data_IF_264580335091
#
_entry.id   IF_264580335091
#
_cell.length_a   1.000
_cell.length_b   1.000
_cell.length_c   1.000
_cell.angle_alpha   90.00
_cell.angle_beta   90.00
_cell.angle_gamma   90.00
#
_symmetry.space_group_name_H-M   'P 1'
#
loop_
_entity.id
_entity.type
_entity.pdbx_description
1 polymer ?
#
# COMPACT_ATOMS: atom_id res chain seq x y z
N UNK A 1 -26.91 3.32 -15.07
CA UNK A 1 -26.19 3.10 -13.49
C UNK A 1 -24.82 4.22 -14.58
N UNK A 2 -24.73 5.42 -13.13
CA UNK A 2 -23.81 6.48 -13.94
C UNK A 2 -22.34 5.75 -12.94
N UNK A 3 -21.20 5.31 -14.19
CA UNK A 3 -20.08 5.29 -13.42
C UNK A 3 -19.19 6.32 -12.87
N UNK A 4 -18.68 6.18 -11.85
CA UNK A 4 -18.27 7.44 -11.31
C UNK A 4 -16.80 7.30 -12.07
N UNK A 5 -16.47 8.16 -13.27
CA UNK A 5 -15.39 8.01 -14.09
C UNK A 5 -14.59 9.19 -13.84
N UNK A 6 -13.60 8.96 -12.95
CA UNK A 6 -12.63 10.11 -12.71
C UNK A 6 -12.31 11.21 -13.76
N UNK A 7 -12.60 12.09 -13.30
CA UNK A 7 -13.02 12.99 -14.36
C UNK A 7 -11.52 13.89 -14.40
N UNK A 8 -10.63 14.10 -13.52
CA UNK A 8 -9.67 14.29 -13.97
C UNK A 8 -8.61 13.30 -13.18
N UNK A 9 -7.81 12.64 -14.25
CA UNK A 9 -6.57 12.26 -13.51
C UNK A 9 -5.05 12.59 -13.66
N UNK A 10 -4.70 12.44 -12.02
CA UNK A 10 -3.00 12.57 -11.45
C UNK A 10 -2.81 13.06 -12.93
N UNK A 11 -1.48 13.88 -12.77
CA UNK A 11 -0.49 13.78 -13.75
C UNK A 11 0.64 13.08 -13.16
N UNK A 12 1.05 12.36 -13.76
CA UNK A 12 2.55 11.42 -12.90
C UNK A 12 3.15 12.46 -13.51
N UNK A 13 4.65 12.66 -12.52
CA UNK A 13 5.57 13.05 -12.32
C UNK A 13 6.78 12.02 -12.40
N UNK A 14 7.79 12.32 -13.16
CA UNK A 14 9.07 11.24 -13.20
C UNK A 14 9.78 11.73 -12.19
N UNK A 15 10.72 11.04 -11.73
CA UNK A 15 11.70 10.98 -10.51
C UNK A 15 13.01 11.65 -11.45
N UNK A 16 13.48 13.01 -10.97
CA UNK A 16 14.29 13.55 -11.36
C UNK A 16 15.82 13.19 -10.87
N UNK A 17 16.39 13.34 -11.49
CA UNK A 17 18.29 12.93 -11.01
C UNK A 17 18.43 13.20 -9.92
N UNK A 18 17.93 14.34 -9.07
CA UNK A 18 18.10 14.75 -8.00
C UNK A 18 17.23 13.63 -6.74
N UNK A 19 16.51 13.65 -6.94
CA UNK A 19 15.66 12.73 -6.48
C UNK A 19 16.41 11.43 -6.29
N UNK A 20 16.65 11.04 -7.19
CA UNK A 20 16.98 9.39 -7.47
C UNK A 20 18.58 9.26 -6.49
N UNK A 21 19.28 10.43 -7.00
CA UNK A 21 20.30 9.98 -6.34
C UNK A 21 20.51 10.45 -4.46
N UNK A 22 19.12 11.02 -4.22
CA UNK A 22 18.78 11.29 -2.62
C UNK A 22 18.60 9.79 -2.51
N UNK A 23 17.60 9.18 -3.12
CA UNK A 23 16.78 7.90 -2.65
C UNK A 23 17.90 6.94 -2.26
N UNK A 24 19.16 6.95 -3.61
CA UNK A 24 20.54 6.23 -3.44
C UNK A 24 21.27 6.23 -2.45
N UNK A 25 21.52 7.30 -1.83
CA UNK A 25 22.26 8.04 -0.37
C UNK A 25 21.62 7.51 0.37
N UNK A 26 20.10 7.50 0.56
CA UNK A 26 19.09 6.70 1.57
C UNK A 26 18.66 5.12 1.72
N UNK A 27 19.59 4.85 0.48
CA UNK A 27 19.24 3.10 0.60
C UNK A 27 17.10 2.74 0.12
N UNK A 28 16.79 3.99 -0.20
CA UNK A 28 15.36 3.93 -0.85
C UNK A 28 15.47 3.11 -2.45
N UNK A 29 16.52 3.07 -3.24
CA UNK A 29 17.15 3.07 -4.17
C UNK A 29 17.80 2.01 -4.62
N UNK A 30 17.40 0.69 -5.09
CA UNK A 30 18.41 -0.46 -4.87
C UNK A 30 17.77 -1.50 -6.70
N UNK A 31 18.80 -2.70 -6.58
CA UNK A 31 17.65 -3.34 -7.78
C UNK A 31 16.89 -3.91 -7.46
N UNK A 32 16.33 -4.25 -8.35
CA UNK A 32 15.01 -4.98 -8.02
C UNK A 32 14.61 -6.16 -9.14
N UNK A 33 14.42 -7.01 -8.35
CA UNK A 33 13.94 -8.70 -9.41
C UNK A 33 12.91 -8.69 -10.23
N UNK A 34 11.79 -7.47 -9.81
CA UNK A 34 10.91 -7.43 -10.65
C UNK A 34 10.25 -6.14 -11.01
N UNK A 35 9.86 -5.69 -12.00
CA UNK A 35 9.54 -4.40 -12.84
C UNK A 35 7.62 -4.07 -12.63
N UNK A 36 7.10 -3.01 -12.53
CA UNK A 36 6.09 -2.78 -12.62
C UNK A 36 5.30 -3.44 -14.39
N UNK A 37 6.71 -3.26 -15.41
CA UNK A 37 6.42 -3.32 -17.00
C UNK A 37 6.14 -4.99 -17.07
N UNK A 38 6.86 -5.62 -16.01
CA UNK A 38 6.96 -7.76 -15.86
C UNK A 38 5.78 -8.30 -15.18
N UNK A 39 5.28 -7.47 -14.14
CA UNK A 39 3.51 -7.83 -13.81
C UNK A 39 2.39 -7.31 -14.89
N UNK A 40 2.85 -6.53 -15.99
CA UNK A 40 1.56 -6.30 -17.20
C UNK A 40 1.60 -7.51 -18.04
N UNK A 41 2.37 -8.41 -18.21
CA UNK A 41 2.67 -9.40 -19.01
C UNK A 41 1.32 -10.79 -18.68
N UNK A 42 0.35 -10.75 -17.67
CA UNK A 42 -0.30 -11.65 -17.39
C UNK A 42 -1.43 -11.75 -18.65
N UNK A 43 -1.56 -12.99 -19.33
CA UNK A 43 -2.34 -13.47 -20.43
C UNK A 43 -3.86 -13.63 -19.80
N UNK A 44 -4.14 -13.62 -18.99
CA UNK A 44 -5.97 -13.74 -18.10
C UNK A 44 -6.01 -12.95 -16.98
N UNK A 45 -7.28 -12.90 -16.43
CA UNK A 45 -7.28 -12.37 -14.88
C UNK A 45 -9.41 -12.95 -14.84
N UNK A 46 -9.01 -12.80 -13.31
CA UNK A 46 -10.76 -13.09 -12.66
C UNK A 46 -11.17 -12.31 -11.87
N UNK A 47 -12.06 -11.62 -12.25
CA UNK A 47 -12.98 -10.43 -10.56
C UNK A 47 -13.09 -10.85 -9.39
N UNK A 48 -11.89 -9.96 -8.74
CA UNK A 48 -12.30 -10.31 -7.20
C UNK A 48 -13.73 -10.05 -6.67
N UNK A 49 -14.40 -10.86 -6.35
CA UNK A 49 -15.82 -10.38 -5.28
C UNK A 49 -15.75 -10.01 -3.99
N UNK A 50 -16.33 -8.87 -3.60
CA UNK A 50 -16.76 -8.80 -1.98
C UNK A 50 -17.00 -9.86 -1.65
N UNK A 51 -17.48 -9.96 -0.28
CA UNK A 51 -18.47 -10.91 0.58
C UNK A 51 -20.32 -10.88 0.12
N UNK A 52 -20.45 -10.13 -0.89
CA UNK A 52 -21.72 -9.91 -0.84
C UNK A 52 -21.89 -9.89 -2.77
N UNK A 53 -20.62 -10.67 -3.24
CA UNK A 53 -20.76 -11.26 -5.07
C UNK A 53 -20.66 -9.39 -5.79
N UNK A 54 -20.48 -8.35 -4.98
CA UNK A 54 -20.06 -7.05 -5.71
C UNK A 54 -18.72 -6.57 -6.34
N UNK A 55 -18.26 -6.32 -7.37
CA UNK A 55 -17.09 -6.13 -7.98
C UNK A 55 -16.58 -5.13 -7.11
N UNK A 56 -15.29 -5.43 -7.02
CA UNK A 56 -14.09 -4.76 -6.24
C UNK A 56 -12.98 -4.05 -6.84
N UNK A 57 -13.00 -4.13 -8.49
CA UNK A 57 -12.66 -3.22 -9.41
C UNK A 57 -11.04 -3.95 -8.66
N UNK A 58 -10.78 -4.58 -8.48
CA UNK A 58 -9.38 -5.52 -8.56
C UNK A 58 -9.68 -7.01 -9.33
N UNK A 59 -8.53 -7.47 -10.18
CA UNK A 59 -8.94 -8.79 -10.96
C UNK A 59 -7.52 -9.19 -10.63
N UNK A 60 -7.68 -10.73 -10.30
CA UNK A 60 -6.15 -11.75 -10.21
C UNK A 60 -5.94 -11.96 -11.35
N UNK A 61 -4.28 -11.99 -11.35
CA UNK A 61 -3.66 -11.82 -12.90
C UNK A 61 -3.18 -13.59 -13.33
N UNK A 62 -3.28 -13.93 -13.83
CA UNK A 62 -3.15 -15.43 -14.58
C UNK A 62 -1.72 -14.90 -15.22
N UNK A 63 -0.79 -15.55 -15.30
CA UNK A 63 0.21 -15.63 -15.86
C UNK A 63 0.83 -17.31 -16.06
N UNK A 64 1.33 -17.46 -17.42
CA UNK A 64 2.01 -18.80 -18.00
C UNK A 64 2.59 -19.56 -17.19
N UNK A 65 2.56 -20.32 -17.04
CA UNK A 65 3.10 -21.82 -15.96
C UNK A 65 4.76 -21.17 -15.67
N UNK A 66 5.24 -21.20 -17.07
CA UNK A 66 6.44 -20.71 -17.19
C UNK A 66 7.73 -19.48 -16.37
N UNK A 67 6.39 -18.39 -16.72
CA UNK A 67 6.91 -16.87 -16.38
C UNK A 67 6.50 -16.90 -14.50
N UNK A 68 5.49 -17.85 -14.78
CA UNK A 68 4.71 -17.57 -13.32
C UNK A 68 5.59 -17.79 -11.90
N UNK A 69 6.77 -18.98 -12.44
CA UNK A 69 7.29 -19.74 -11.56
C UNK A 69 8.57 -18.55 -11.00
N UNK A 70 9.34 -17.86 -12.15
CA UNK A 70 9.94 -16.83 -12.06
C UNK A 70 9.85 -15.89 -11.36
N UNK A 71 8.38 -15.11 -11.65
CA UNK A 71 7.77 -14.13 -11.08
C UNK A 71 7.68 -13.89 -9.68
N UNK A 72 7.10 -15.12 -9.50
CA UNK A 72 6.50 -15.36 -7.95
C UNK A 72 7.79 -15.55 -6.94
N UNK A 73 9.34 -16.01 -7.60
CA UNK A 73 10.70 -16.45 -6.91
C UNK A 73 10.96 -14.91 -6.81
N UNK A 74 11.51 -14.00 -7.87
CA UNK A 74 11.34 -12.78 -7.99
C UNK A 74 10.85 -11.46 -6.69
N UNK A 75 8.95 -12.06 -6.88
CA UNK A 75 8.32 -11.33 -6.04
C UNK A 75 8.58 -11.70 -4.81
N UNK A 76 8.82 -12.71 -3.65
CA UNK A 76 10.02 -13.44 -2.65
C UNK A 76 11.17 -12.37 -2.62
N UNK A 77 12.08 -12.78 -2.92
CA UNK A 77 13.24 -11.64 -3.39
C UNK A 77 12.67 -10.42 -2.92
N UNK A 78 11.94 -9.15 -3.57
CA UNK A 78 11.02 -8.10 -3.61
C UNK A 78 11.10 -8.21 -1.79
N UNK A 79 10.19 -9.52 -1.45
CA UNK A 79 9.87 -8.77 -0.34
C UNK A 79 10.99 -9.02 0.69
N UNK A 80 11.92 -10.04 0.69
CA UNK A 80 13.27 -9.89 1.43
C UNK A 80 14.27 -8.84 1.25
N UNK A 81 14.19 -8.05 0.61
CA UNK A 81 15.03 -6.98 -0.01
C UNK A 81 13.98 -5.69 1.10
N UNK A 82 13.08 -5.54 1.17
CA UNK A 82 12.00 -4.52 1.80
C UNK A 82 12.02 -4.94 3.26
N UNK A 83 12.19 -6.31 3.74
CA UNK A 83 11.82 -6.18 4.82
C UNK A 83 12.98 -6.95 5.98
N UNK A 84 14.02 -7.65 5.11
CA UNK A 84 15.17 -8.37 5.28
C UNK A 84 16.61 -7.84 4.91
N UNK A 85 17.87 -8.16 5.07
CA UNK A 85 19.12 -7.85 4.62
C UNK A 85 19.25 -8.33 3.07
N UNK A 86 18.12 -8.67 2.64
CA UNK A 86 17.60 -9.24 1.22
C UNK A 86 18.50 -11.11 0.94
N UNK A 87 18.47 -11.37 1.98
CA UNK A 87 19.03 -13.25 2.22
C UNK A 87 18.26 -13.63 0.97
N UNK A 88 18.54 -14.92 0.87
CA UNK A 88 17.81 -15.75 0.02
C UNK A 88 17.36 -16.69 0.91
N UNK A 89 17.98 -16.80 2.14
CA UNK A 89 17.55 -17.77 3.51
C UNK A 89 16.05 -17.85 3.77
N UNK A 90 15.29 -16.90 3.29
CA UNK A 90 13.79 -16.90 3.78
C UNK A 90 12.72 -16.89 2.54
N UNK A 91 13.75 -17.61 1.38
CA UNK A 91 12.85 -17.42 0.54
C UNK A 91 11.77 -18.99 0.62
N UNK A 92 12.67 -19.85 0.86
CA UNK A 92 11.87 -21.19 0.66
C UNK A 92 10.12 -21.04 1.95
N UNK A 93 10.30 -20.01 2.77
CA UNK A 93 9.22 -19.71 3.68
C UNK A 93 8.37 -19.05 3.77
N UNK A 94 8.44 -18.47 2.18
CA UNK A 94 7.86 -17.43 1.97
C UNK A 94 6.46 -17.74 0.24
N UNK A 95 5.79 -17.54 0.53
CA UNK A 95 4.85 -17.93 -0.71
C UNK A 95 3.87 -16.61 -1.17
N UNK A 96 3.90 -16.50 -2.68
CA UNK A 96 2.90 -15.35 -2.97
C UNK A 96 1.55 -15.77 -3.23
N UNK A 97 0.67 -15.79 -2.54
CA UNK A 97 -0.75 -16.28 -2.69
C UNK A 97 -1.75 -15.61 -3.76
N UNK A 98 -1.30 -14.40 -4.42
CA UNK A 98 -2.16 -13.56 -4.59
C UNK A 98 -1.36 -12.62 -5.50
N UNK A 99 -1.69 -12.12 -6.79
CA UNK A 99 -1.32 -11.11 -7.53
C UNK A 99 -2.50 -10.41 -8.23
N UNK A 100 -2.89 -9.55 -7.78
CA UNK A 100 -4.07 -8.80 -8.17
C UNK A 100 -3.80 -7.18 -8.57
N UNK A 101 -4.50 -6.86 -9.67
CA UNK A 101 -4.34 -5.74 -10.63
C UNK A 101 -5.76 -4.94 -10.41
N UNK A 102 -5.17 -3.71 -9.78
CA UNK A 102 -6.46 -2.44 -10.20
C UNK A 102 -6.75 -2.02 -11.08
N UNK A 103 -7.82 -2.36 -11.65
CA UNK A 103 -8.22 -1.96 -12.47
C UNK A 103 -8.58 0.15 -13.34
N UNK A 104 -9.10 0.39 -12.12
CA UNK A 104 -9.10 1.62 -11.62
C UNK A 104 -8.32 2.95 -11.52
N UNK A 105 -7.39 2.51 -10.31
CA UNK A 105 -6.37 3.48 -10.18
C UNK A 105 -5.69 4.19 -11.03
N UNK A 106 -5.20 5.29 -10.25
CA UNK A 106 -4.79 6.18 -11.47
C UNK A 106 -3.41 5.68 -12.05
N UNK A 107 -2.83 5.39 -10.70
CA UNK A 107 -1.24 4.45 -11.46
C UNK A 107 -1.31 2.56 -11.31
N UNK A 108 -2.63 2.35 -11.77
CA UNK A 108 -2.86 1.13 -11.85
C UNK A 108 -2.06 0.02 -10.99
N UNK A 109 -2.05 0.23 -9.86
CA UNK A 109 -1.19 -0.51 -8.27
C UNK A 109 -1.82 -2.22 -8.68
N UNK A 110 -0.53 -3.13 -8.83
CA UNK A 110 -0.65 -4.72 -8.44
C UNK A 110 -0.52 -4.10 -6.97
N UNK A 111 -0.82 -5.32 -6.45
CA UNK A 111 -1.33 -6.20 -4.96
C UNK A 111 -0.85 -7.43 -4.78
N UNK A 112 0.56 -7.26 -3.94
CA UNK A 112 1.04 -9.00 -4.06
C UNK A 112 1.05 -9.55 -2.47
N UNK A 113 0.50 -10.35 -2.36
CA UNK A 113 -0.10 -11.06 -1.26
C UNK A 113 1.17 -11.54 -0.89
N UNK A 114 1.96 -11.76 0.11
CA UNK A 114 3.48 -12.91 0.61
C UNK A 114 2.63 -13.01 2.04
N UNK A 115 2.77 -14.26 1.87
CA UNK A 115 2.33 -15.09 3.19
C UNK A 115 4.14 -15.69 3.69
N UNK A 116 4.24 -15.99 5.04
CA UNK A 116 5.15 -16.83 5.75
C UNK A 116 4.50 -17.76 5.94
N UNK A 117 4.69 -19.00 5.70
CA UNK A 117 4.18 -20.43 5.78
C UNK A 117 4.34 -21.19 6.90
N UNK A 118 5.93 -20.37 7.96
CA UNK A 118 6.03 -21.10 9.29
C UNK A 118 4.69 -19.94 9.94
N UNK A 119 4.58 -19.22 10.20
CA UNK A 119 3.78 -18.73 11.38
C UNK A 119 2.38 -17.95 10.59
N UNK A 120 2.07 -18.53 9.41
CA UNK A 120 0.86 -17.79 8.49
C UNK A 120 0.40 -16.39 8.36
N UNK A 121 1.69 -15.45 9.19
CA UNK A 121 1.39 -13.96 8.97
C UNK A 121 1.59 -13.58 7.21
N UNK A 122 0.59 -12.97 6.91
CA UNK A 122 0.75 -12.49 5.55
C UNK A 122 0.78 -10.77 5.82
N UNK A 123 1.20 -10.17 4.14
CA UNK A 123 1.19 -8.70 4.65
C UNK A 123 1.37 -8.48 3.16
N UNK A 124 0.47 -7.38 2.48
CA UNK A 124 0.56 -6.71 1.18
C UNK A 124 1.85 -6.01 0.50
N UNK A 125 2.26 -6.38 -0.32
CA UNK A 125 2.97 -5.36 -1.19
C UNK A 125 2.36 -4.55 -2.58
N UNK A 126 2.40 -3.57 -2.61
CA UNK A 126 1.97 -2.58 -3.92
C UNK A 126 3.06 -2.25 -4.49
N UNK A 127 2.94 -2.71 -5.98
CA UNK A 127 4.05 -2.11 -7.02
C UNK A 127 3.12 -1.22 -7.92
N UNK A 128 3.76 -0.24 -8.45
CA UNK A 128 3.20 0.71 -8.99
C UNK A 128 4.20 1.57 -9.87
N UNK A 129 3.37 1.80 -10.87
CA UNK A 129 4.04 3.20 -11.50
C UNK A 129 4.72 4.27 -10.98
N UNK A 130 6.09 4.08 -11.14
CA UNK A 130 6.89 5.37 -10.25
C UNK A 130 6.28 6.67 -10.17
N UNK A 131 6.01 7.69 -9.04
CA UNK A 131 5.63 8.88 -9.84
C UNK A 131 6.29 9.98 -7.87
N UNK A 132 6.91 10.71 -8.20
CA UNK A 132 7.87 11.60 -7.82
C UNK A 132 6.99 12.01 -7.06
N UNK A 133 5.58 12.81 -6.95
CA UNK A 133 4.49 13.31 -6.18
C UNK A 133 4.61 12.59 -4.76
N UNK A 134 4.44 10.94 -4.87
CA UNK A 134 4.51 9.61 -3.72
C UNK A 134 5.69 9.26 -2.99
N UNK A 135 6.67 9.61 -4.30
CA UNK A 135 7.90 9.51 -3.23
C UNK A 135 8.71 10.66 -2.24
N UNK A 136 7.95 11.78 -2.77
CA UNK A 136 7.99 12.82 -1.56
C UNK A 136 7.07 12.92 -0.46
N UNK A 137 6.06 12.23 -0.56
CA UNK A 137 4.72 11.81 0.51
C UNK A 137 5.22 10.59 0.85
N UNK A 138 5.56 9.89 0.81
CA UNK A 138 6.12 8.53 1.44
C UNK A 138 7.67 9.54 2.22
N UNK A 139 8.61 9.77 2.16
CA UNK A 139 9.52 10.37 2.48
C UNK A 139 9.39 11.31 3.48
N UNK A 140 8.41 12.31 3.15
CA UNK A 140 7.78 13.73 4.62
C UNK A 140 7.54 12.96 5.55
N UNK A 141 5.98 11.29 5.54
CA UNK A 141 5.55 10.49 6.47
C UNK A 141 6.88 10.12 7.15
N UNK A 142 7.97 9.17 6.15
CA UNK A 142 8.80 8.54 6.80
C UNK A 142 10.06 9.54 7.79
N UNK A 143 9.86 10.78 7.50
CA UNK A 143 10.84 11.54 8.33
C UNK A 143 10.25 12.42 9.43
N UNK A 144 8.75 12.43 9.21
CA UNK A 144 8.23 13.93 9.67
C UNK A 144 7.30 12.68 11.16
N UNK A 145 7.03 11.59 10.77
CA UNK A 145 5.99 11.04 11.48
C UNK A 145 6.61 9.85 12.53
N UNK A 146 6.15 9.12 13.62
CA UNK A 146 6.86 7.86 13.71
C UNK A 146 6.11 6.56 13.11
N UNK A 147 5.44 7.25 11.89
CA UNK A 147 4.49 5.68 10.74
C UNK A 147 6.01 5.37 9.74
N UNK A 148 6.54 4.36 10.05
CA UNK A 148 7.91 3.93 9.10
C UNK A 148 6.72 3.95 7.87
N UNK A 149 6.78 3.67 6.82
CA UNK A 149 6.55 2.77 5.58
C UNK A 149 7.81 2.38 5.15
N UNK A 150 7.75 0.68 4.62
CA UNK A 150 9.15 0.46 3.56
C UNK A 150 8.24 0.56 2.52
N UNK A 151 9.24 1.23 1.81
CA UNK A 151 9.18 1.48 0.22
C UNK A 151 10.60 1.20 -0.47
N UNK A 152 10.41 1.13 -1.89
CA UNK A 152 12.14 1.07 -2.64
C UNK A 152 11.57 1.61 -3.93
N UNK A 153 12.29 1.90 -4.65
CA UNK A 153 12.10 2.15 -6.28
C UNK A 153 13.19 2.12 -6.98
N UNK A 154 13.02 1.86 -8.05
CA UNK A 154 13.79 1.21 -8.91
C UNK A 154 13.30 1.53 -10.81
N UNK A 155 13.96 2.80 -11.29
CA UNK A 155 13.51 2.98 -12.41
C UNK A 155 11.87 3.76 -12.87
N UNK A 156 11.27 3.19 -13.44
CA UNK A 156 9.72 3.59 -13.45
C UNK A 156 8.95 2.76 -12.45
N UNK A 157 9.64 1.81 -11.40
CA UNK A 157 8.92 1.25 -10.66
C UNK A 157 9.35 1.20 -9.06
N UNK A 158 7.94 1.69 -8.43
CA UNK A 158 7.90 2.23 -6.70
C UNK A 158 7.09 0.95 -6.03
N UNK A 159 7.47 0.10 -5.25
CA UNK A 159 7.01 -0.94 -4.28
C UNK A 159 6.90 -0.15 -3.17
N UNK A 160 6.04 0.06 -2.46
CA UNK A 160 5.57 -0.26 -0.68
C UNK A 160 4.68 -0.82 -0.34
N UNK A 161 5.28 -0.98 0.86
CA UNK A 161 4.07 -1.99 1.90
C UNK A 161 2.92 -1.19 1.84
N UNK A 162 2.17 -2.14 2.15
CA UNK A 162 0.54 -1.67 2.45
C UNK A 162 0.70 -1.01 3.99
N UNK A 163 -0.24 -0.10 3.98
CA UNK A 163 -0.66 0.65 5.52
C UNK A 163 -1.44 0.06 5.86
N UNK A 164 -1.40 -1.02 6.92
CA UNK A 164 -2.43 -1.58 7.62
C UNK A 164 -3.95 -0.39 8.27
N UNK A 165 -4.55 -0.95 8.22
CA UNK A 165 -6.19 -0.11 9.25
C UNK A 165 -7.19 -0.24 8.14
N UNK A 166 -8.74 0.26 9.07
CA UNK A 166 -9.56 0.31 7.57
C UNK A 166 -10.06 1.86 7.52
N UNK A 167 -10.52 1.81 5.89
CA UNK A 167 -10.51 3.15 5.26
C UNK A 167 -11.21 3.93 5.73
N UNK A 168 -11.01 5.04 5.98
CA UNK A 168 -11.97 6.06 6.47
C UNK A 168 -13.11 5.98 6.36
N UNK A 169 -13.40 6.05 4.93
CA UNK A 169 -14.56 6.03 4.66
C UNK A 169 -15.23 4.48 5.26
N UNK A 170 -14.80 3.83 5.12
CA UNK A 170 -15.40 2.26 5.38
C UNK A 170 -15.85 2.24 6.69
N UNK A 171 -14.54 2.79 7.81
CA UNK A 171 -15.11 3.05 9.52
C UNK A 171 -15.86 3.97 9.40
N UNK A 172 -16.01 5.23 8.74
CA UNK A 172 -17.73 5.74 9.12
C UNK A 172 -18.80 5.32 8.46
N UNK A 173 -18.83 5.04 7.69
CA UNK A 173 -20.25 3.87 7.48
C UNK A 173 -20.44 2.81 8.38
N UNK A 174 -19.45 2.27 8.25
CA UNK A 174 -19.61 0.57 8.86
C UNK A 174 -19.73 0.17 10.06
N UNK A 175 -18.40 1.36 11.00
CA UNK A 175 -18.48 1.27 12.71
C UNK A 175 -18.57 2.40 13.56
N UNK A 176 -18.26 3.87 13.29
CA UNK A 176 -19.02 4.85 13.90
C UNK A 176 -19.89 4.89 14.29
N UNK A 177 -21.37 3.98 13.80
CA UNK A 177 -22.32 4.43 14.47
C UNK A 177 -22.63 3.69 15.36
N UNK A 178 -21.90 2.57 15.82
CA UNK A 178 -22.10 1.87 16.48
C UNK A 178 -21.02 1.66 17.35
N UNK A 179 -20.05 2.61 17.94
CA UNK A 179 -19.27 3.08 18.85
C UNK A 179 -20.07 3.49 20.01
N UNK A 180 -19.27 2.72 21.39
CA UNK A 180 -20.12 3.70 22.32
C UNK A 180 -19.60 5.28 22.48
N UNK A 181 -20.60 6.39 23.29
CA UNK A 181 -20.14 7.38 22.97
C UNK A 181 -18.21 7.70 23.64
N UNK A 182 -17.80 7.03 24.43
CA UNK A 182 -16.41 7.21 25.01
C UNK A 182 -15.30 6.83 23.73
N UNK A 183 -15.71 5.89 23.12
CA UNK A 183 -14.98 5.52 21.73
C UNK A 183 -15.16 6.57 20.84
N UNK A 184 -16.71 7.29 20.32
CA UNK A 184 -16.78 8.05 19.53
C UNK A 184 -15.82 9.41 20.47
N UNK A 185 -15.46 9.91 21.30
CA UNK A 185 -14.93 10.97 21.91
C UNK A 185 -13.34 10.37 21.84
N UNK A 186 -12.81 9.36 22.11
CA UNK A 186 -11.46 9.05 21.52
C UNK A 186 -10.85 8.96 20.59
N UNK A 187 -12.07 8.74 19.93
CA UNK A 187 -12.01 8.70 17.88
C UNK A 187 -11.54 10.43 17.59
N UNK A 188 -12.83 11.32 18.17
CA UNK A 188 -12.40 12.85 17.76
C UNK A 188 -10.95 13.16 18.07
N UNK A 189 -10.83 12.92 19.28
CA UNK A 189 -9.31 13.58 19.70
C UNK A 189 -8.43 13.08 19.20
N UNK A 190 -8.12 11.96 18.21
CA UNK A 190 -7.07 11.12 17.54
C UNK A 190 -7.25 12.00 15.95
N UNK A 191 -8.63 12.66 15.69
CA UNK A 191 -8.86 13.36 14.48
C UNK A 191 -8.53 14.77 14.39
N UNK A 192 -8.35 15.14 15.91
CA UNK A 192 -7.94 16.55 15.49
C UNK A 192 -6.61 16.51 15.67
N UNK A 193 -5.80 15.44 16.45
CA UNK A 193 -4.67 14.87 16.62
C UNK A 193 -3.93 15.13 15.03
N UNK A 194 -4.61 14.43 14.11
CA UNK A 194 -4.35 13.73 13.02
C UNK A 194 -4.60 14.60 12.16
N UNK A 195 -5.59 15.74 11.60
CA UNK A 195 -5.47 16.63 10.97
C UNK A 195 -4.16 18.09 11.46
N UNK A 196 -4.43 18.39 12.87
CA UNK A 196 -2.82 19.35 12.95
C UNK A 196 -1.71 18.43 12.64
N UNK A 197 -1.66 17.11 12.70
CA UNK A 197 -0.09 16.31 12.05
C UNK A 197 0.03 16.56 10.33
N UNK A 198 -1.25 16.19 9.65
CA UNK A 198 -1.60 16.66 8.40
C UNK A 198 -1.14 18.03 7.96
N UNK A 199 -1.26 18.59 8.47
CA UNK A 199 -1.31 20.29 8.47
C UNK A 199 0.76 20.44 8.56
N UNK A 200 0.78 20.54 9.79
CA UNK A 200 2.34 20.25 9.76
C UNK A 200 3.42 19.30 9.06
N UNK A 201 2.55 18.55 8.34
CA UNK A 201 3.73 17.59 8.01
C UNK A 201 3.75 17.89 6.13
N UNK A 202 2.95 18.80 5.74
CA UNK A 202 2.36 19.00 4.36
C UNK A 202 2.14 17.74 3.76
N UNK A 203 1.13 16.90 4.46
CA UNK A 203 0.68 15.89 3.48
C UNK A 203 -0.56 16.18 3.11
N UNK A 204 -0.62 17.79 2.89
CA UNK A 204 -2.71 17.98 2.34
C UNK A 204 -3.66 18.13 2.91
N UNK A 205 -4.63 18.13 2.27
CA UNK A 205 -6.26 17.60 2.82
C UNK A 205 -6.48 16.21 3.02
N UNK A 206 -6.95 15.80 3.47
CA UNK A 206 -7.39 14.58 3.74
C UNK A 206 -8.23 13.99 3.42
N UNK A 207 -8.96 13.38 2.40
CA UNK A 207 -10.48 13.48 2.31
C UNK A 207 -10.46 11.66 2.80
N UNK A 208 -11.31 11.09 3.87
CA UNK A 208 -11.94 10.03 4.37
C UNK A 208 -11.17 8.62 3.42
N UNK A 209 -10.75 8.99 2.25
CA UNK A 209 -10.04 7.29 1.13
C UNK A 209 -8.93 7.68 1.53
N UNK A 210 -8.16 8.83 2.17
CA UNK A 210 -7.06 8.94 2.06
C UNK A 210 -6.30 8.87 3.62
N UNK A 211 -6.90 8.13 4.36
CA UNK A 211 -6.07 7.70 5.83
C UNK A 211 -6.94 6.50 6.13
N UNK A 212 -6.60 5.72 7.33
CA UNK A 212 -6.91 4.66 7.84
C UNK A 212 -6.88 5.15 9.02
N UNK A 213 -7.96 4.23 9.83
CA UNK A 213 -8.23 4.03 11.69
C UNK A 213 -7.34 2.61 11.68
N UNK A 214 -6.65 2.95 12.67
CA UNK A 214 -6.18 1.52 13.18
C UNK A 214 -6.52 1.40 14.53
N UNK A 215 -7.13 0.60 14.93
CA UNK A 215 -7.52 0.49 16.31
C UNK A 215 -6.64 -0.97 16.96
N UNK A 216 -6.35 -0.17 18.10
CA UNK A 216 -5.63 -1.45 19.11
C UNK A 216 -6.11 -1.68 20.32
N UNK A 217 -6.40 -3.16 20.48
CA UNK A 217 -6.60 -3.34 21.43
C UNK A 217 -5.48 -3.01 23.14
N UNK A 218 -6.00 -2.16 23.83
CA UNK A 218 -5.30 -2.12 25.23
C UNK A 218 -5.87 -2.83 26.07
N UNK A 219 -5.27 -3.04 27.33
CA UNK A 219 -5.68 -4.45 28.25
C UNK A 219 -7.72 -3.86 28.63
N UNK A 220 -8.02 -2.75 29.46
CA UNK A 220 -9.27 -1.99 29.44
C UNK A 220 -9.65 -1.02 28.40
N UNK A 221 -8.85 -0.30 27.54
CA UNK A 221 -9.59 0.32 26.98
C UNK A 221 -8.95 0.14 25.01
N UNK A 222 -9.71 0.77 24.15
CA UNK A 222 -9.47 0.70 22.52
C UNK A 222 -8.98 1.98 22.42
N UNK A 223 -7.39 1.73 21.79
CA UNK A 223 -6.37 2.94 21.25
C UNK A 223 -6.94 2.92 19.86
N UNK A 224 -7.61 4.26 19.29
CA UNK A 224 -7.60 4.46 18.06
C UNK A 224 -6.30 5.12 18.11
N UNK A 225 -5.63 5.52 16.02
CA UNK A 225 -5.19 6.02 15.30
C UNK A 225 -5.34 6.38 13.81
N UNK A 226 -5.13 7.45 13.29
CA UNK A 226 -5.13 7.60 12.18
C UNK A 226 -4.04 7.61 11.45
N UNK A 227 -4.00 7.34 10.63
CA UNK A 227 -2.43 7.03 9.54
C UNK A 227 -2.89 7.30 8.04
N UNK A 228 -2.37 8.65 7.40
CA UNK A 228 -2.75 8.80 6.29
C UNK A 228 -2.12 7.71 5.67
N UNK A 229 -2.49 7.45 4.24
CA UNK A 229 -2.54 6.38 3.21
C UNK A 229 -1.34 6.99 1.82
N UNK A 230 -2.25 8.48 1.79
CA UNK A 230 -2.25 8.80 0.10
C UNK A 230 -1.79 10.38 0.96
N UNK A 231 -0.97 10.98 -0.28
CA UNK A 231 -0.52 12.36 0.21
C UNK A 231 -0.53 13.18 -1.20
#
# INVERSE_FOLDING_TARGET
MNHKLISKKKQVYPVLPALQTYLDQHGRAMGIPVSYEDLLRFEGSVAILDGDDRDTLWVDCLYPQGERDELVTNLKRLYSILHADGSDTILPFLTVDSIAFCTFGNTKPFRIKVRNVINDNYLFLYIKRCDASRVYGLELEQLLSPNRINFLVHGNTLIEEHIVGIPGDVFIEEKLPSLPLQDQRALAKEFVKFNERCFLRLLGDMRSYNYVVVITQDFDRIQYRIRAIDF
#
